data_IF_056002962698
#
_entry.id   IF_056002962698
#
_cell.length_a   1.000
_cell.length_b   1.000
_cell.length_c   1.000
_cell.angle_alpha   90.00
_cell.angle_beta   90.00
_cell.angle_gamma   90.00
#
_symmetry.space_group_name_H-M   'P 1'
#
loop_
_entity.id
_entity.type
_entity.pdbx_description
1 polymer ?
#
# COMPACT_ATOMS: atom_id res chain seq x y z
N UNK A 1 7.21 14.99 -6.31
CA UNK A 1 6.38 14.20 -7.02
C UNK A 1 5.24 13.14 -6.31
N UNK A 2 4.28 13.10 -6.95
CA UNK A 2 3.24 12.34 -5.96
C UNK A 2 3.23 11.04 -6.48
N UNK A 3 3.63 10.37 -5.47
CA UNK A 3 3.97 8.45 -5.47
C UNK A 3 1.94 8.49 -5.46
N UNK A 4 2.23 7.43 -6.38
CA UNK A 4 1.24 7.10 -6.61
C UNK A 4 0.73 5.74 -5.84
N UNK A 5 -0.55 5.19 -5.15
CA UNK A 5 -0.92 3.64 -4.19
C UNK A 5 -0.59 3.15 -4.97
N UNK A 6 0.08 1.59 -4.68
CA UNK A 6 0.21 0.66 -5.36
C UNK A 6 -0.03 -0.32 -4.64
N UNK A 7 -0.23 -1.75 -4.80
CA UNK A 7 -1.08 -2.73 -4.58
C UNK A 7 0.47 -3.86 -3.99
N UNK A 8 0.64 -4.38 -2.82
CA UNK A 8 1.29 -5.06 -2.46
C UNK A 8 0.52 -6.21 -1.48
N UNK A 9 1.55 -7.38 -1.75
CA UNK A 9 1.35 -8.77 -1.04
C UNK A 9 2.15 -8.99 0.45
N UNK A 10 1.58 -8.22 1.41
CA UNK A 10 2.05 -9.01 2.47
C UNK A 10 2.85 -10.29 2.53
N UNK A 11 3.39 -10.81 2.94
CA UNK A 11 3.79 -12.26 2.94
C UNK A 11 3.97 -13.11 4.31
N UNK A 12 4.58 -11.91 4.90
CA UNK A 12 4.83 -12.24 6.99
C UNK A 12 5.13 -11.55 7.92
N UNK A 13 5.79 -11.24 8.50
CA UNK A 13 5.94 -10.47 9.58
C UNK A 13 6.91 -8.42 9.37
N UNK A 14 7.89 -9.10 7.72
CA UNK A 14 8.79 -8.24 7.48
C UNK A 14 8.63 -8.08 6.31
N UNK A 15 8.09 -9.02 5.09
CA UNK A 15 8.05 -9.07 4.07
C UNK A 15 6.99 -9.28 2.98
N UNK A 16 6.92 -8.23 1.98
CA UNK A 16 6.28 -8.21 1.20
C UNK A 16 6.31 -8.07 -0.37
N UNK A 17 5.75 -8.40 -1.35
CA UNK A 17 5.97 -8.29 -3.05
C UNK A 17 5.15 -7.06 -3.24
N UNK A 18 5.87 -6.72 -3.56
CA UNK A 18 5.27 -4.80 -4.41
C UNK A 18 5.10 -5.36 -5.52
N UNK A 19 4.51 -4.11 -6.55
CA UNK A 19 4.06 -4.27 -7.60
C UNK A 19 4.57 -5.07 -9.12
N UNK A 20 5.53 -4.96 -8.55
CA UNK A 20 6.61 -5.54 -9.65
C UNK A 20 7.00 -6.81 -9.13
N UNK A 21 6.40 -7.50 -8.45
CA UNK A 21 6.59 -8.87 -8.01
C UNK A 21 7.83 -8.91 -6.94
N UNK A 22 8.80 -8.07 -6.62
CA UNK A 22 9.74 -8.02 -5.99
C UNK A 22 9.89 -8.28 -4.38
N UNK A 23 10.55 -9.19 -4.04
CA UNK A 23 10.21 -8.71 -2.39
C UNK A 23 11.19 -7.92 -2.07
N UNK A 24 10.23 -7.43 -1.06
CA UNK A 24 10.88 -5.77 -0.31
C UNK A 24 11.16 -6.52 1.76
N UNK A 25 11.67 -5.87 1.82
CA UNK A 25 11.39 -5.16 3.44
C UNK A 25 10.68 -4.73 3.68
N UNK A 26 9.52 -4.78 4.64
CA UNK A 26 8.45 -3.41 5.32
C UNK A 26 8.61 -3.60 6.59
N UNK A 27 8.14 -2.24 7.34
CA UNK A 27 8.39 -1.83 9.36
C UNK A 27 6.84 -1.19 9.42
N UNK A 28 6.21 -1.21 10.19
CA UNK A 28 5.15 -0.51 10.90
C UNK A 28 5.68 0.21 11.99
N UNK A 29 5.02 0.94 12.44
CA UNK A 29 4.89 2.46 13.29
C UNK A 29 4.37 0.98 14.64
N UNK A 30 5.46 0.96 15.23
CA UNK A 30 4.97 0.40 16.89
C UNK A 30 5.28 -1.35 16.70
N UNK A 31 6.30 -1.62 15.95
CA UNK A 31 6.86 -2.66 15.52
C UNK A 31 5.62 -4.03 15.53
N UNK A 32 4.05 -3.24 15.38
CA UNK A 32 3.45 -4.68 14.93
C UNK A 32 3.02 -5.08 13.69
N UNK A 33 3.58 -6.25 13.04
CA UNK A 33 3.47 -6.96 11.81
C UNK A 33 1.85 -6.41 11.18
N UNK A 34 1.93 -6.49 10.00
CA UNK A 34 1.01 -6.66 9.55
C UNK A 34 0.59 -8.24 8.99
N UNK A 35 -0.59 -8.48 9.26
CA UNK A 35 -1.18 -9.67 8.95
C UNK A 35 -0.90 -10.24 7.31
N UNK A 36 -0.83 -11.14 6.81
CA UNK A 36 -0.63 -11.66 5.16
C UNK A 36 -1.94 -11.57 4.66
N UNK A 37 -1.74 -10.58 2.98
CA UNK A 37 -2.72 -10.44 2.77
C UNK A 37 -2.33 -9.66 1.96
N UNK A 38 -3.14 -8.90 0.62
CA UNK A 38 -3.11 -7.63 -0.13
C UNK A 38 -3.54 -6.40 0.73
N UNK A 39 -2.58 -5.41 0.42
CA UNK A 39 -2.51 -3.76 1.10
C UNK A 39 -2.76 -3.39 -0.14
N UNK A 40 -3.13 -2.30 0.23
CA UNK A 40 -3.35 -0.43 -0.91
C UNK A 40 -2.15 0.05 0.09
N UNK A 41 -0.66 0.13 -0.57
CA UNK A 41 0.24 1.14 0.58
C UNK A 41 0.09 2.42 -0.39
N UNK A 42 0.28 3.58 0.25
CA UNK A 42 -0.14 5.10 -0.14
C UNK A 42 1.43 5.97 0.94
N UNK A 43 1.98 6.72 0.17
CA UNK A 43 3.16 7.52 0.98
C UNK A 43 2.36 9.34 0.98
N UNK A 44 2.96 10.11 1.94
CA UNK A 44 2.99 11.38 2.09
C UNK A 44 3.44 11.88 0.56
N UNK A 45 3.29 12.86 0.17
CA UNK A 45 3.18 14.05 -1.18
C UNK A 45 4.98 14.26 -0.67
N UNK A 46 5.45 14.40 0.55
CA UNK A 46 6.73 14.94 0.55
C UNK A 46 8.11 13.79 1.01
N UNK A 47 8.08 12.33 0.38
CA UNK A 47 9.05 11.53 0.90
C UNK A 47 9.46 11.84 -0.85
N UNK A 48 11.11 11.80 -0.25
CA UNK A 48 12.29 11.95 -1.33
C UNK A 48 12.05 10.51 -2.33
N UNK A 49 12.20 9.08 -1.65
CA UNK A 49 11.62 7.99 -1.68
C UNK A 49 10.65 6.83 -1.00
N UNK A 50 9.73 6.56 -1.58
CA UNK A 50 8.95 5.69 -1.38
C UNK A 50 9.42 4.54 -0.81
N UNK A 51 9.63 4.51 0.63
CA UNK A 51 9.94 3.02 1.68
C UNK A 51 8.80 2.60 2.50
N UNK A 52 8.73 1.02 2.40
CA UNK A 52 7.86 0.20 2.99
C UNK A 52 7.55 0.50 4.63
N UNK A 53 8.03 1.89 4.92
CA UNK A 53 8.43 1.98 6.40
C UNK A 53 6.97 2.52 7.28
N UNK A 54 7.40 3.11 8.52
CA UNK A 54 5.90 3.58 9.12
C UNK A 54 5.91 4.89 8.36
N UNK A 55 5.78 5.25 7.55
CA UNK A 55 5.65 6.35 6.74
C UNK A 55 4.80 6.22 5.99
N UNK A 56 4.26 4.79 5.35
CA UNK A 56 3.88 4.30 4.20
C UNK A 56 1.93 4.23 4.87
N UNK A 57 1.44 4.47 4.39
CA UNK A 57 0.22 3.88 4.92
C UNK A 57 -0.42 3.11 4.10
N UNK A 58 -0.58 1.57 5.16
CA UNK A 58 -1.25 0.39 4.86
C UNK A 58 -2.43 -0.16 4.62
N UNK A 59 -3.65 0.08 4.10
CA UNK A 59 -4.96 -0.37 3.87
C UNK A 59 -5.26 -1.25 3.40
N UNK A 60 -5.81 -2.30 4.29
CA UNK A 60 -6.35 -3.59 3.93
C UNK A 60 -6.16 -4.64 5.64
N UNK A 61 -6.20 -5.83 5.41
CA UNK A 61 -5.99 -6.72 4.00
C UNK A 61 -7.22 -7.02 3.82
N UNK A 62 -6.89 -6.90 2.15
CA UNK A 62 -7.62 -7.51 1.22
C UNK A 62 -7.86 -9.10 1.17
N UNK A 63 -8.65 -9.87 0.84
CA UNK A 63 -8.73 -11.47 0.26
C UNK A 63 -8.14 -11.51 -1.21
N UNK A 64 -8.05 -10.72 -2.10
CA UNK A 64 -7.51 -10.85 -3.19
C UNK A 64 -6.81 -9.78 -3.55
N UNK A 65 -6.36 -9.96 -5.05
CA UNK A 65 -5.81 -8.72 -5.78
C UNK A 65 -7.03 -7.87 -6.42
N UNK A 66 -7.57 -8.29 -7.24
CA UNK A 66 -8.95 -7.88 -7.48
C UNK A 66 -9.65 -6.79 -6.42
N UNK A 67 -9.77 -7.83 -5.15
CA UNK A 67 -10.41 -7.16 -4.12
C UNK A 67 -9.77 -5.71 -3.61
N UNK A 68 -8.52 -5.56 -3.12
CA UNK A 68 -7.61 -3.91 -3.44
C UNK A 68 -7.35 -3.27 -4.55
N UNK A 69 -7.70 -3.63 -5.70
CA UNK A 69 -8.40 -3.47 -7.25
C UNK A 69 -8.97 -2.24 -7.54
N UNK A 70 -10.19 -3.18 -6.71
CA UNK A 70 -11.46 -2.36 -6.56
C UNK A 70 -11.93 -1.25 -5.98
N UNK A 71 -10.92 -1.55 -4.61
CA UNK A 71 -10.54 -0.63 -3.52
C UNK A 71 -9.79 0.63 -3.90
N UNK A 72 -8.84 0.39 -4.69
CA UNK A 72 -8.41 1.76 -5.11
C UNK A 72 -8.90 2.27 -5.98
N UNK A 73 -9.57 1.98 -7.00
CA UNK A 73 -10.22 2.46 -7.81
C UNK A 73 -11.24 3.11 -7.42
N UNK A 74 -12.23 2.58 -6.66
CA UNK A 74 -13.17 3.44 -6.21
C UNK A 74 -12.18 4.62 -5.50
N UNK A 75 -10.96 4.45 -4.65
CA UNK A 75 -10.67 5.95 -3.64
C UNK A 75 -10.07 6.69 -4.84
N UNK A 76 -9.49 6.41 -5.76
CA UNK A 76 -9.00 7.43 -6.89
C UNK A 76 -10.36 8.05 -7.48
N UNK A 77 -11.18 7.41 -7.99
CA UNK A 77 -12.91 7.62 -8.44
C UNK A 77 -13.28 9.23 -7.44
N UNK A 78 -13.07 9.20 -6.13
CA UNK A 78 -13.69 9.71 -5.12
C UNK A 78 -12.63 10.99 -5.03
N UNK A 79 -11.36 10.37 -5.60
CA UNK A 79 -10.26 12.11 -5.53
C UNK A 79 -10.63 12.73 -6.89
N UNK A 80 -10.44 11.95 -8.11
CA UNK A 80 -11.24 12.86 -8.92
C UNK A 80 -12.47 13.37 -9.28
N UNK A 81 -13.70 12.90 -8.60
CA UNK A 81 -14.69 13.81 -8.60
C UNK A 81 -14.61 15.09 -7.77
N UNK A 82 -13.90 14.48 -6.59
CA UNK A 82 -14.02 16.01 -5.71
C UNK A 82 -13.14 17.02 -6.23
N UNK A 83 -12.73 16.74 -7.20
CA UNK A 83 -11.47 17.81 -7.68
C UNK A 83 -11.93 18.60 -9.33
N UNK A 84 -13.09 18.60 -9.46
CA UNK A 84 -14.19 19.01 -10.56
C UNK A 84 -15.27 19.74 -9.70
#
# INVERSE_FOLDING_TARGET
>A
MRYFPEIVKVIDHSRLNDSESYEQCYWTAGGRPLRPGYYIVSWPNEVRQPRYDERASFTGPFRSHAHAWMALDHRLDLIYRKSA
#
